data_IF_790041376838
#
_entry.id   IF_790041376838
#
_cell.length_a   1.000
_cell.length_b   1.000
_cell.length_c   1.000
_cell.angle_alpha   90.00
_cell.angle_beta   90.00
_cell.angle_gamma   90.00
#
_symmetry.space_group_name_H-M   'P 1'
#
loop_
_entity.id
_entity.type
_entity.pdbx_description
1 polymer ?
#
# COMPACT_ATOMS: atom_id res chain seq x y z
N UNK A 1 9.84 -11.68 0.36
CA UNK A 1 9.94 -10.22 0.31
C UNK A 1 8.58 -9.91 1.08
N UNK A 2 8.63 -8.98 1.96
CA UNK A 2 7.21 -8.70 2.68
C UNK A 2 5.89 -8.77 2.50
N UNK A 3 5.76 -8.12 1.09
CA UNK A 3 4.73 -8.36 0.05
C UNK A 3 4.82 -9.18 -1.27
N UNK A 4 3.64 -9.79 -1.28
CA UNK A 4 3.29 -10.77 -3.01
C UNK A 4 2.69 -9.48 -3.92
N UNK A 5 4.31 -9.18 -4.79
CA UNK A 5 3.64 -8.31 -5.61
C UNK A 5 4.43 -8.43 -6.60
N UNK A 6 3.79 -8.41 -8.35
CA UNK A 6 4.22 -8.91 -9.95
C UNK A 6 4.53 -7.08 -10.33
N UNK A 7 5.97 -7.06 -9.89
CA UNK A 7 6.35 -5.61 -10.43
C UNK A 7 6.48 -5.24 -11.79
N UNK A 8 5.95 -4.30 -12.46
CA UNK A 8 5.77 -4.01 -13.90
C UNK A 8 7.10 -3.40 -14.64
N UNK A 9 7.91 -3.86 -15.29
CA UNK A 9 9.51 -3.81 -15.83
C UNK A 9 8.94 -3.66 -17.41
N UNK A 10 9.46 -1.73 -17.18
CA UNK A 10 10.00 -1.47 -18.55
C UNK A 10 11.08 -1.78 -18.99
N UNK A 11 10.22 -2.21 -20.70
CA UNK A 11 11.25 -3.12 -21.72
C UNK A 11 12.63 -2.18 -21.46
N UNK A 12 12.47 -1.09 -22.10
CA UNK A 12 13.44 0.29 -22.23
C UNK A 12 14.41 0.35 -20.86
N UNK A 13 14.21 -0.08 -20.04
CA UNK A 13 14.91 0.24 -18.93
C UNK A 13 16.14 -1.11 -18.54
N UNK A 14 16.93 -1.21 -18.94
CA UNK A 14 17.52 -2.55 -19.22
C UNK A 14 17.04 -3.90 -18.05
N UNK A 15 16.26 -3.99 -18.00
CA UNK A 15 16.08 -5.26 -17.13
C UNK A 15 15.45 -4.61 -15.63
N UNK A 16 15.85 -3.90 -14.85
CA UNK A 16 15.38 -3.18 -13.86
C UNK A 16 13.91 -3.28 -13.61
N UNK A 17 13.28 -3.60 -12.25
CA UNK A 17 11.71 -3.60 -12.39
C UNK A 17 11.18 -2.69 -11.91
N UNK A 18 11.73 -1.22 -13.11
CA UNK A 18 10.72 -0.06 -13.00
C UNK A 18 9.73 -0.13 -13.97
N UNK A 19 8.44 0.59 -13.51
CA UNK A 19 7.17 0.94 -14.74
C UNK A 19 8.31 2.25 -15.47
N UNK A 20 8.72 2.95 -14.83
CA UNK A 20 9.14 4.85 -15.60
C UNK A 20 10.53 5.33 -14.57
N UNK A 21 11.43 5.38 -15.09
CA UNK A 21 12.46 6.31 -14.18
C UNK A 21 12.45 6.33 -12.70
N UNK A 22 11.25 6.85 -12.52
CA UNK A 22 10.74 7.76 -11.02
C UNK A 22 10.02 7.12 -10.72
N UNK A 23 9.48 6.14 -11.28
CA UNK A 23 7.99 4.97 -10.33
C UNK A 23 8.46 3.67 -10.61
N UNK A 24 7.87 3.46 -9.54
CA UNK A 24 7.30 1.57 -9.31
C UNK A 24 6.32 1.45 -9.35
N UNK A 25 5.72 0.37 -10.38
CA UNK A 25 4.48 -0.07 -10.02
C UNK A 25 4.46 -1.38 -9.50
N UNK A 26 2.80 -2.15 -9.01
CA UNK A 26 2.89 -3.87 -9.32
C UNK A 26 1.62 -4.03 -8.95
N UNK A 27 0.94 -5.50 -9.40
CA UNK A 27 0.55 -5.76 -8.88
C UNK A 27 0.18 -6.34 -7.86
N UNK A 28 0.00 -6.18 -6.82
CA UNK A 28 -0.23 -6.90 -5.08
C UNK A 28 -1.57 -8.02 -5.10
N UNK A 29 -1.32 -8.95 -4.44
CA UNK A 29 -2.14 -10.31 -3.61
C UNK A 29 -2.16 -10.54 -2.55
N UNK A 30 -3.88 -10.38 -2.18
CA UNK A 30 -3.44 -10.73 -0.78
C UNK A 30 -4.41 -11.81 -0.56
N UNK A 31 -4.05 -13.08 -0.39
CA UNK A 31 -4.68 -14.11 -0.19
C UNK A 31 -6.02 -14.24 1.17
N UNK A 32 -7.01 -15.40 0.75
CA UNK A 32 -7.93 -15.36 2.17
C UNK A 32 -7.36 -15.01 3.36
N UNK A 33 -7.86 -14.44 4.55
CA UNK A 33 -7.09 -14.41 6.35
C UNK A 33 -5.78 -13.97 5.95
N UNK A 34 -5.23 -13.59 5.03
CA UNK A 34 -3.53 -13.75 5.29
C UNK A 34 -3.18 -12.14 5.55
N UNK A 35 -2.03 -11.56 6.52
CA UNK A 35 -1.52 -10.92 6.36
C UNK A 35 -0.19 -10.48 6.29
N UNK A 36 -0.34 -9.33 5.87
CA UNK A 36 0.99 -8.63 5.38
C UNK A 36 1.98 -7.82 6.59
N UNK A 37 3.00 -8.36 7.04
CA UNK A 37 3.59 -7.46 8.42
C UNK A 37 3.78 -5.82 7.93
N UNK A 38 3.46 -5.10 9.39
CA UNK A 38 3.98 -3.82 9.44
C UNK A 38 5.82 -3.53 8.61
N UNK A 39 5.81 -2.22 8.36
CA UNK A 39 6.77 -1.49 7.64
C UNK A 39 6.76 -0.03 7.99
N UNK A 40 7.99 0.49 7.81
CA UNK A 40 8.05 2.28 7.25
C UNK A 40 8.85 2.10 6.22
N UNK A 41 8.94 2.73 5.51
CA UNK A 41 10.10 3.17 4.27
C UNK A 41 10.15 4.74 4.04
N UNK A 42 11.07 5.49 3.85
CA UNK A 42 11.04 6.71 3.21
C UNK A 42 10.32 6.73 1.66
N UNK A 43 10.36 6.43 0.97
CA UNK A 43 9.18 5.63 -0.28
C UNK A 43 7.68 6.16 -0.17
N UNK A 44 7.11 7.27 -0.84
CA UNK A 44 6.45 7.20 -1.04
C UNK A 44 5.18 6.00 -1.78
N UNK A 45 3.81 6.24 -1.41
CA UNK A 45 3.29 4.42 -1.84
C UNK A 45 2.14 5.35 -1.58
N UNK A 46 0.70 4.52 -2.53
CA UNK A 46 -0.04 4.24 -3.29
C UNK A 46 -0.80 3.08 -3.35
N UNK A 47 -2.12 2.91 -3.14
CA UNK A 47 -2.91 1.72 -3.40
C UNK A 47 -3.74 2.16 -4.18
N UNK A 48 -4.28 1.63 -5.70
CA UNK A 48 -5.27 2.02 -6.09
C UNK A 48 -6.36 0.20 -6.39
N UNK A 49 -7.39 0.67 -5.88
CA UNK A 49 -8.80 -0.88 -6.02
C UNK A 49 -9.30 -0.34 -7.38
N UNK A 50 -9.06 -1.39 -8.42
CA UNK A 50 -9.46 -1.43 -10.01
C UNK A 50 -10.72 -2.72 -9.19
N UNK A 51 -11.02 -3.49 -8.23
CA UNK A 51 -11.67 -3.94 -8.51
C UNK A 51 -11.75 -4.86 -7.18
N UNK A 52 -12.35 -5.22 -6.42
CA UNK A 52 -12.49 -6.50 -4.75
C UNK A 52 -12.97 -5.73 -3.60
N UNK A 53 -12.78 -6.23 -3.01
CA UNK A 53 -12.65 -5.53 -1.20
C UNK A 53 -12.58 -6.60 -0.66
N UNK A 54 -12.64 -5.96 1.21
CA UNK A 54 -12.03 -7.04 2.25
C UNK A 54 -10.44 -6.71 2.96
N UNK A 55 -9.97 -6.31 2.52
CA UNK A 55 -8.40 -5.93 2.32
C UNK A 55 -8.19 -4.56 3.13
N UNK A 56 -8.18 -4.64 4.35
CA UNK A 56 -7.58 -3.57 5.45
C UNK A 56 -6.18 -3.14 5.11
N UNK A 57 -5.76 -1.95 5.21
CA UNK A 57 -4.28 -1.31 4.86
C UNK A 57 -4.52 -0.61 6.40
N UNK A 58 -3.64 -1.22 7.23
CA UNK A 58 -3.25 -0.13 8.83
C UNK A 58 -2.31 0.85 8.57
N UNK A 59 -2.62 1.98 8.62
CA UNK A 59 -1.28 2.87 8.05
C UNK A 59 -1.57 3.84 9.68
N UNK A 60 0.03 4.07 10.32
CA UNK A 60 -0.17 4.26 11.99
C UNK A 60 -1.11 3.69 13.07
N UNK A 61 -1.34 2.20 12.47
CA UNK A 61 -2.56 2.11 13.49
C UNK A 61 -4.16 2.87 13.29
N UNK A 62 -4.41 2.76 12.11
CA UNK A 62 -5.57 3.57 11.90
C UNK A 62 -6.10 2.85 10.53
N UNK A 63 -6.97 1.56 10.45
CA UNK A 63 -7.79 0.75 9.81
C UNK A 63 -8.06 1.33 8.75
N UNK A 64 -7.98 1.46 7.45
CA UNK A 64 -8.81 1.92 6.07
C UNK A 64 -9.21 0.81 5.35
N UNK A 65 -10.43 0.59 4.91
CA UNK A 65 -11.01 -0.79 3.98
C UNK A 65 -10.59 0.00 2.55
N UNK A 66 -9.96 -1.07 2.14
CA UNK A 66 -9.60 -1.09 0.44
C UNK A 66 -10.81 -1.63 -0.54
N UNK A 67 -11.34 -0.88 -1.08
CA UNK A 67 -12.57 -1.40 -2.00
C UNK A 67 -12.16 -0.78 -3.62
N UNK A 68 -12.99 -1.06 -4.40
CA UNK A 68 -13.35 -0.73 -5.66
C UNK A 68 -13.44 0.48 -5.78
N UNK A 69 -12.45 1.07 -6.83
CA UNK A 69 -12.46 2.94 -6.85
C UNK A 69 -11.76 3.73 -5.91
N UNK A 70 -10.76 3.09 -4.82
CA UNK A 70 -10.50 3.79 -3.51
C UNK A 70 -8.78 3.98 -4.32
N UNK A 71 -8.64 4.67 -4.07
CA UNK A 71 -7.24 5.18 -3.90
C UNK A 71 -6.72 5.74 -2.55
N UNK A 72 -5.89 4.66 -2.08
CA UNK A 72 -5.33 4.81 -0.63
C UNK A 72 -4.10 5.33 -0.89
N UNK A 73 -3.67 5.82 0.35
CA UNK A 73 -2.49 6.97 0.47
C UNK A 73 -1.28 5.99 1.47
N UNK A 74 0.53 6.10 1.60
CA UNK A 74 0.70 5.88 2.91
C UNK A 74 1.99 6.90 2.11
N UNK A 75 2.02 8.04 2.94
CA UNK A 75 3.17 8.74 2.43
C UNK A 75 4.39 7.92 3.37
N UNK A 76 5.57 8.81 2.88
CA UNK A 76 6.91 8.48 3.33
C UNK A 76 6.83 8.28 4.90
N UNK A 77 7.68 7.37 5.69
CA UNK A 77 8.06 7.19 6.87
C UNK A 77 7.10 6.54 7.92
N UNK A 78 5.63 6.30 7.71
CA UNK A 78 3.98 6.05 8.26
C UNK A 78 4.34 4.34 8.03
N UNK A 79 3.96 3.65 9.28
CA UNK A 79 4.26 2.04 9.52
C UNK A 79 2.93 2.09 8.88
N UNK A 80 2.69 1.03 7.58
CA UNK A 80 1.57 0.39 7.26
C UNK A 80 2.00 -1.30 6.92
N UNK A 81 0.55 -2.12 7.20
CA UNK A 81 0.67 -3.57 7.14
C UNK A 81 -0.94 -3.63 6.06
N UNK A 82 -1.27 -5.00 5.98
CA UNK A 82 -2.21 -5.30 5.48
C UNK A 82 -2.80 -6.59 5.91
N UNK A 83 -4.21 -6.35 6.26
CA UNK A 83 -5.20 -7.67 6.50
C UNK A 83 -5.84 -8.24 5.82
N UNK A 84 -6.75 -9.15 5.39
CA UNK A 84 -7.50 -9.28 4.50
C UNK A 84 -8.74 -9.97 5.63
N UNK A 85 -9.78 -9.73 5.62
CA UNK A 85 -11.17 -10.05 6.79
C UNK A 85 -12.02 -10.94 6.50
N UNK A 86 -11.95 -11.33 4.91
CA UNK A 86 -12.78 -12.58 3.82
C UNK A 86 -12.04 -13.68 3.64
N UNK A 87 -12.57 -14.43 3.46
CA UNK A 87 -12.25 -15.95 3.07
C UNK A 87 -11.91 -15.78 1.61
N UNK A 88 -11.92 -14.66 0.66
CA UNK A 88 -11.91 -14.37 -0.73
C UNK A 88 -10.35 -13.27 -1.04
N UNK A 89 -9.45 -14.01 -1.79
CA UNK A 89 -8.41 -12.68 -2.15
C UNK A 89 -8.66 -11.67 -2.88
N UNK A 90 -7.83 -10.77 -2.85
CA UNK A 90 -7.74 -9.51 -3.32
C UNK A 90 -6.40 -9.04 -4.09
N UNK A 91 -6.89 -8.40 -4.93
CA UNK A 91 -5.20 -7.56 -5.80
C UNK A 91 -5.63 -6.14 -5.77
N UNK A 92 -4.65 -5.54 -6.35
CA UNK A 92 -4.66 -4.07 -6.18
C UNK A 92 -3.27 -3.46 -6.96
N UNK A 93 -3.35 -2.32 -7.68
CA UNK A 93 -2.30 -1.98 -8.13
C UNK A 93 -1.41 -0.54 -6.86
N UNK A 94 -0.25 -1.16 -6.46
CA UNK A 94 0.82 -0.60 -5.94
C UNK A 94 1.58 0.73 -6.90
N UNK A 95 1.12 2.25 -6.01
CA UNK A 95 2.44 2.80 -6.92
C UNK A 95 3.52 3.56 -5.93
N UNK A 96 4.84 3.65 -6.10
CA UNK A 96 6.08 3.99 -5.25
C UNK A 96 6.57 4.95 -6.07
N UNK A 97 7.67 5.50 -5.51
CA UNK A 97 8.87 6.48 -5.86
C UNK A 97 9.81 5.90 -6.03
N UNK A 98 10.48 4.57 -5.29
CA UNK A 98 11.26 3.60 -5.54
C UNK A 98 12.11 3.85 -6.27
N UNK A 99 12.42 4.25 -7.63
CA UNK A 99 13.47 4.20 -8.69
C UNK A 99 13.73 6.08 -8.47
N UNK A 100 13.28 6.52 -8.01
CA UNK A 100 13.47 8.00 -7.91
C UNK A 100 14.15 8.21 -6.39
N UNK A 101 13.58 8.13 -5.55
CA UNK A 101 14.47 7.60 -4.16
C UNK A 101 15.93 6.74 -3.87
N UNK A 102 15.81 5.72 -4.81
CA UNK A 102 17.28 4.97 -5.03
C UNK A 102 17.99 5.79 -5.88
N UNK A 103 17.92 6.42 -7.08
CA UNK A 103 18.66 7.78 -7.38
C UNK A 103 19.18 8.75 -6.93
N UNK A 104 17.95 8.86 -5.71
CA UNK A 104 18.77 10.14 -4.85
C UNK A 104 19.35 9.57 -3.99
N UNK A 105 19.63 8.29 -3.19
CA UNK A 105 20.42 7.68 -2.28
C UNK A 105 19.72 7.75 -0.96
N UNK A 106 18.24 8.03 -1.39
CA UNK A 106 17.48 8.80 -0.08
C UNK A 106 16.81 7.87 0.51
N UNK A 107 16.90 6.50 0.55
CA UNK A 107 16.47 5.38 1.06
C UNK A 107 16.33 5.16 2.27
N UNK A 108 15.63 4.88 3.27
CA UNK A 108 15.23 4.14 4.46
C UNK A 108 14.50 3.45 5.02
N UNK A 109 14.46 2.13 5.78
CA UNK A 109 13.59 1.32 6.14
C UNK A 109 13.62 0.71 6.96
N UNK A 110 12.75 0.17 8.16
CA UNK A 110 12.14 0.05 9.40
C UNK A 110 11.59 -1.19 9.00
N UNK A 111 11.55 -2.21 10.14
CA UNK A 111 10.78 -3.43 10.22
C UNK A 111 9.88 -2.96 11.42
N UNK A 112 8.34 -3.50 11.13
CA UNK A 112 7.27 -3.00 12.41
C UNK A 112 7.30 -4.81 12.77
N UNK A 113 5.60 -4.26 13.66
CA UNK A 113 5.57 -5.72 13.96
C UNK A 113 5.26 -6.54 12.64
N UNK A 114 4.87 -7.71 13.30
CA UNK A 114 4.77 -9.11 12.29
C UNK A 114 3.17 -9.68 11.68
N UNK A 115 2.41 -8.50 12.99
CA UNK A 115 1.00 -8.60 12.67
C UNK A 115 0.84 -7.11 12.47
N UNK A 116 -0.33 -6.74 11.79
CA UNK A 116 -1.37 -5.39 11.89
C UNK A 116 -1.31 -4.79 13.14
N UNK A 117 -1.37 -3.67 13.92
CA UNK A 117 -0.95 -2.84 15.00
C UNK A 117 -2.74 -3.07 15.23
N UNK A 118 -3.60 -2.87 14.33
CA UNK A 118 -4.77 -3.12 14.77
C UNK A 118 -6.00 -3.65 13.25
N UNK A 119 -6.64 -4.76 14.07
CA UNK A 119 -7.22 -5.70 12.73
C UNK A 119 -8.56 -5.02 12.72
N UNK A 120 -9.39 -4.14 13.46
CA UNK A 120 -10.63 -3.60 13.57
C UNK A 120 -10.97 -2.95 12.37
N UNK A 121 -12.62 -3.68 11.94
CA UNK A 121 -13.06 -3.28 10.39
C UNK A 121 -13.55 -2.36 10.57
N UNK A 122 -13.85 -0.82 11.04
CA UNK A 122 -14.87 0.32 11.37
C UNK A 122 -15.32 0.49 10.10
N UNK A 123 -16.77 1.05 10.14
CA UNK A 123 -17.31 1.19 9.00
C UNK A 123 -16.85 2.85 8.22
N UNK A 124 -15.88 3.64 8.82
CA UNK A 124 -15.31 4.75 8.66
C UNK A 124 -14.20 4.90 9.53
N UNK A 125 -12.96 4.81 8.56
CA UNK A 125 -11.54 5.01 9.88
C UNK A 125 -11.72 6.58 10.41
N UNK A 126 -10.55 6.77 10.94
CA UNK A 126 -10.15 7.65 11.71
C UNK A 126 -9.26 8.99 10.64
N UNK A 127 -8.72 8.64 9.42
CA UNK A 127 -8.31 9.04 8.53
C UNK A 127 -9.39 9.86 7.69
N UNK A 128 -10.57 8.96 7.14
CA UNK A 128 -11.61 9.34 6.50
C UNK A 128 -12.31 10.84 7.38
N UNK A 129 -12.60 10.09 8.43
CA UNK A 129 -13.73 11.29 9.49
C UNK A 129 -12.76 12.93 9.68
N UNK A 130 -11.59 12.99 9.18
CA UNK A 130 -10.59 14.12 8.87
C UNK A 130 -10.24 14.81 7.83
N UNK A 131 -10.66 13.74 6.58
CA UNK A 131 -9.64 14.03 5.45
C UNK A 131 -10.44 13.91 3.90
N UNK A 132 -11.60 12.91 4.21
CA UNK A 132 -12.29 13.14 3.09
C UNK A 132 -13.99 13.80 3.30
N UNK A 133 -13.65 14.64 3.77
CA UNK A 133 -14.71 15.64 3.06
C UNK A 133 -14.53 16.80 2.23
N UNK A 134 -15.59 17.20 1.54
CA UNK A 134 -15.34 17.71 0.23
C UNK A 134 -14.74 18.98 0.09
N UNK A 135 -13.58 18.97 0.58
CA UNK A 135 -13.05 20.59 0.77
C UNK A 135 -13.17 21.96 -0.10
N UNK A 136 -14.59 22.14 -0.44
CA UNK A 136 -14.83 22.88 -1.36
C UNK A 136 -16.33 23.04 -0.96
N UNK A 137 -17.09 23.77 0.61
CA UNK A 137 -18.02 24.26 0.50
C UNK A 137 -18.25 25.78 -0.12
#
# INVERSE_FOLDING_TARGET
GERRAIALANPGLAGTPYATPTLWAAIQYLGARETAPEHRHSQNAFRFVVEGEGVWTVVNGDPVAMRRGDFLLTPGWNFHGHHNDTDSPMAWIDGLDIPFVHYADAGFFEFGTERVTDEATPDISRSERLWAHPGLR
#
